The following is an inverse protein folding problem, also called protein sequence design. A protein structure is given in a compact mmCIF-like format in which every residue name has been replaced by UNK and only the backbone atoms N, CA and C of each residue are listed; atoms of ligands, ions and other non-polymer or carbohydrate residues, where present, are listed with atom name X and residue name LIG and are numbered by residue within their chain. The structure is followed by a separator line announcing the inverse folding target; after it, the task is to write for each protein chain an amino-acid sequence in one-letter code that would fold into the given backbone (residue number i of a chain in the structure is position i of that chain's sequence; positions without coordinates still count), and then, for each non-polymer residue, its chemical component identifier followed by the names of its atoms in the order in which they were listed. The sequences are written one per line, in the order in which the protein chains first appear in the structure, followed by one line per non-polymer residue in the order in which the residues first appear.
data_IF_944151553605
#
_entry.id   IF_944151553605
#
_cell.length_a   1.000
_cell.length_b   1.000
_cell.length_c   1.000
_cell.angle_alpha   90.00
_cell.angle_beta   90.00
_cell.angle_gamma   90.00
#
_symmetry.space_group_name_H-M   'P 1'
#
loop_
_entity.id
_entity.type
_entity.pdbx_description
1 polymer ?
#
# COMPACT_ATOMS: atom_id res chain seq x y z
N UNK A 1 -4.29 22.10 10.75
CA UNK A 1 -3.79 20.92 11.29
C UNK A 1 -3.91 19.75 10.26
N UNK A 2 -2.74 18.54 10.05
CA UNK A 2 -2.60 17.63 9.81
C UNK A 2 -3.09 16.65 9.66
N UNK A 3 -4.20 16.46 8.55
CA UNK A 3 -5.10 14.85 8.58
C UNK A 3 -4.69 13.80 7.65
N UNK A 4 -4.31 12.91 8.28
CA UNK A 4 -3.41 11.89 8.09
C UNK A 4 -4.63 10.47 7.73
N UNK A 5 -4.78 10.00 6.67
CA UNK A 5 -5.79 8.48 6.65
C UNK A 5 -5.10 7.31 6.82
N UNK A 6 -4.98 6.30 7.06
CA UNK A 6 -4.14 5.05 7.18
C UNK A 6 -4.75 3.82 7.42
N UNK A 7 -4.46 2.87 6.23
CA UNK A 7 -4.99 1.35 6.43
C UNK A 7 -3.95 0.68 5.93
N UNK A 8 -4.22 -0.94 6.42
CA UNK A 8 -3.54 -1.54 5.47
C UNK A 8 -4.38 -3.34 5.22
N UNK A 9 -3.85 -4.07 5.06
CA UNK A 9 -4.28 -5.76 5.05
C UNK A 9 -5.55 -5.64 4.14
N UNK A 10 -5.52 -4.76 2.71
CA UNK A 10 -6.42 -4.70 2.34
C UNK A 10 -6.96 -6.22 1.50
N UNK A 11 -5.89 -6.70 0.68
CA UNK A 11 -5.67 -7.87 0.39
C UNK A 11 -6.71 -8.31 -0.98
N UNK A 12 -6.31 -7.35 -1.74
CA UNK A 12 -7.09 -7.10 -2.77
C UNK A 12 -6.98 -8.42 -3.79
N UNK A 13 -8.13 -9.05 -4.47
CA UNK A 13 -7.98 -9.98 -5.23
C UNK A 13 -7.75 -11.45 -4.36
N UNK A 14 -8.24 -12.05 -3.10
CA UNK A 14 -8.24 -12.55 -1.97
C UNK A 14 -8.60 -13.63 -2.63
N UNK A 15 -8.42 -15.30 -3.34
CA UNK A 15 -9.08 -16.19 -3.74
C UNK A 15 -9.10 -17.43 -2.31
N UNK A 16 -10.49 -18.19 -2.61
CA UNK A 16 -10.82 -19.22 -1.39
C UNK A 16 -11.32 -20.21 -1.81
N UNK A 17 -10.75 -21.51 -2.43
CA UNK A 17 -10.67 -22.47 -2.97
C UNK A 17 -12.09 -23.15 -3.17
N UNK A 18 -12.82 -23.10 -1.87
CA UNK A 18 -14.03 -23.92 -1.31
C UNK A 18 -15.48 -22.69 -2.33
N UNK A 19 -15.22 -21.23 -2.41
CA UNK A 19 -16.61 -20.62 -3.17
C UNK A 19 -16.24 -20.83 -5.02
N UNK A 20 -17.83 -20.56 -5.52
CA UNK A 20 -18.24 -20.48 -6.64
C UNK A 20 -17.14 -19.65 -7.53
N UNK A 21 -16.81 -19.12 -8.55
CA UNK A 21 -16.82 -18.25 -8.75
C UNK A 21 -17.52 -17.40 -9.01
N UNK A 22 -19.07 -17.32 -9.24
CA UNK A 22 -19.87 -16.36 -8.37
C UNK A 22 -19.66 -15.68 -7.45
N UNK A 23 -19.64 -16.29 -6.20
CA UNK A 23 -19.15 -16.05 -4.87
C UNK A 23 -17.71 -15.54 -4.83
N UNK A 24 -16.38 -15.91 -5.45
CA UNK A 24 -15.22 -15.25 -5.56
C UNK A 24 -15.22 -13.86 -6.23
N UNK A 25 -16.21 -13.54 -7.47
CA UNK A 25 -16.66 -12.35 -8.16
C UNK A 25 -17.10 -11.28 -6.91
N UNK A 26 -18.03 -11.64 -6.47
CA UNK A 26 -18.95 -10.96 -5.29
C UNK A 26 -17.90 -10.53 -3.90
N UNK A 27 -17.04 -11.60 -3.57
CA UNK A 27 -16.04 -11.15 -2.86
C UNK A 27 -15.31 -10.87 -3.34
N UNK A 28 -14.48 -10.56 -4.27
CA UNK A 28 -13.41 -9.60 -4.63
C UNK A 28 -14.25 -8.01 -5.43
N UNK A 29 -15.39 -7.99 -5.00
CA UNK A 29 -16.27 -6.82 -6.00
C UNK A 29 -16.16 -5.94 -4.04
N UNK A 30 -16.54 -6.87 -2.87
CA UNK A 30 -16.60 -5.91 -1.70
C UNK A 30 -15.30 -6.11 -0.86
N UNK A 31 -14.06 -6.63 -1.55
CA UNK A 31 -12.69 -6.01 -1.23
C UNK A 31 -11.97 -4.46 -1.48
N UNK A 32 -12.60 -4.82 -2.74
CA UNK A 32 -12.14 -3.67 -3.62
C UNK A 32 -13.30 -2.21 -3.62
N UNK A 33 -14.48 -2.17 -2.77
CA UNK A 33 -15.67 -1.35 -1.82
C UNK A 33 -15.15 -0.97 -0.78
N UNK A 34 -14.61 -2.23 0.08
CA UNK A 34 -14.07 -1.90 1.41
C UNK A 34 -12.60 -0.84 1.23
N UNK A 35 -11.91 -1.33 0.30
CA UNK A 35 -10.90 -0.47 0.23
C UNK A 35 -10.99 1.26 -0.08
N UNK A 36 -12.34 1.16 -1.05
CA UNK A 36 -12.70 2.20 -2.02
C UNK A 36 -13.04 3.29 -0.57
N UNK A 37 -13.75 2.50 0.14
CA UNK A 37 -14.24 3.47 1.41
C UNK A 37 -13.23 4.41 2.03
N UNK A 38 -11.90 3.70 2.58
CA UNK A 38 -11.00 4.08 3.07
C UNK A 38 -10.44 5.54 2.06
N UNK A 39 -10.25 5.22 1.26
CA UNK A 39 -10.32 6.39 -0.64
C UNK A 39 -11.16 7.64 -0.36
N UNK A 40 -12.27 6.98 -0.44
CA UNK A 40 -13.34 7.88 -0.51
C UNK A 40 -13.28 8.82 0.87
N UNK A 41 -13.02 8.08 2.10
CA UNK A 41 -13.34 9.04 3.34
C UNK A 41 -11.70 9.67 3.62
N UNK A 42 -10.76 9.89 3.27
CA UNK A 42 -9.59 10.10 2.88
C UNK A 42 -10.07 11.87 1.78
N UNK A 43 -10.99 11.54 0.86
CA UNK A 43 -10.92 12.80 -0.20
C UNK A 43 -12.03 13.80 0.42
N UNK A 44 -13.08 12.67 0.80
CA UNK A 44 -14.30 13.15 1.86
C UNK A 44 -13.95 14.44 2.95
N UNK A 45 -12.62 14.12 3.80
CA UNK A 45 -12.01 14.51 4.98
C UNK A 45 -11.15 15.67 4.49
N UNK A 46 -11.01 15.70 3.10
CA UNK A 46 -9.94 16.48 2.84
C UNK A 46 -8.22 16.33 3.42
N UNK A 47 -8.41 14.87 3.49
CA UNK A 47 -6.44 14.51 4.30
C UNK A 47 -5.32 14.67 3.14
N UNK A 48 -4.78 15.30 3.79
CA UNK A 48 -2.95 15.86 3.38
C UNK A 48 -2.40 14.41 2.54
N UNK A 49 -2.61 13.29 3.52
CA UNK A 49 -1.77 12.03 3.20
C UNK A 49 -2.07 10.79 3.35
N UNK A 50 -2.07 9.91 2.61
CA UNK A 50 -2.74 8.74 2.63
C UNK A 50 -1.99 7.68 2.53
N UNK A 51 -1.95 7.05 3.64
CA UNK A 51 -0.89 5.72 4.09
C UNK A 51 -1.57 4.76 3.92
N UNK A 52 -0.97 3.98 3.37
CA UNK A 52 -1.14 2.14 3.25
C UNK A 52 -0.29 1.34 3.81
N UNK A 53 -0.39 0.54 4.71
CA UNK A 53 0.72 -0.29 5.98
C UNK A 53 1.25 -1.56 4.78
N UNK A 54 1.14 -1.74 3.89
CA UNK A 54 1.29 -3.20 3.07
C UNK A 54 -0.04 -4.25 3.00
N UNK A 55 0.43 -5.10 2.39
CA UNK A 55 -0.90 -6.25 2.13
C UNK A 55 -1.80 -5.56 1.27
N UNK A 56 -1.44 -4.59 0.57
CA UNK A 56 -2.32 -4.14 -0.59
C UNK A 56 -3.37 -5.01 -1.31
N UNK A 57 -2.43 -6.39 -2.31
CA UNK A 57 -2.79 -7.38 -2.88
C UNK A 57 -2.96 -8.53 -2.09
N UNK A 58 -3.75 -9.63 -1.70
CA UNK A 58 -3.22 -10.74 -1.46
C UNK A 58 -2.14 -11.79 -1.91
N UNK A 59 -1.78 -11.36 -3.31
CA UNK A 59 -0.52 -11.81 -3.92
C UNK A 59 0.18 -10.92 -4.63
N UNK A 60 1.78 -11.31 -4.69
CA UNK A 60 2.52 -10.71 -5.27
C UNK A 60 2.81 -10.40 -6.89
N UNK A 61 1.72 -11.29 -7.46
CA UNK A 61 1.29 -11.57 -9.05
C UNK A 61 -0.60 -11.23 -8.77
N UNK A 62 -0.74 -9.95 -8.51
CA UNK A 62 -2.09 -9.39 -8.82
C UNK A 62 -2.88 -9.58 -10.09
N UNK A 63 -4.19 -10.07 -10.58
CA UNK A 63 -4.45 -10.10 -11.87
C UNK A 63 -5.37 -8.79 -12.30
N UNK A 64 -4.95 -8.34 -13.76
CA UNK A 64 -5.02 -6.86 -14.05
C UNK A 64 -6.23 -6.43 -13.33
N UNK A 65 -6.98 -7.04 -13.21
CA UNK A 65 -8.28 -6.22 -12.79
C UNK A 65 -7.97 -5.33 -11.78
N UNK A 66 -7.12 -5.86 -10.68
CA UNK A 66 -7.03 -5.35 -9.05
C UNK A 66 -6.38 -4.44 -9.71
N UNK A 67 -4.96 -4.80 -10.62
CA UNK A 67 -4.03 -3.57 -11.09
C UNK A 67 -4.47 -2.42 -11.53
N UNK A 68 -5.51 -2.42 -12.51
CA UNK A 68 -6.46 -0.84 -12.84
C UNK A 68 -7.58 -0.53 -12.17
N UNK A 69 -7.89 -1.30 -11.00
CA UNK A 69 -8.56 -0.84 -9.98
C UNK A 69 -8.15 -0.18 -9.07
N UNK A 70 -7.06 -0.48 -8.40
CA UNK A 70 -5.69 0.48 -7.77
C UNK A 70 -5.46 2.02 -8.49
N UNK A 71 -5.39 1.62 -9.83
CA UNK A 71 -4.32 2.60 -10.79
C UNK A 71 -5.90 3.77 -10.46
N UNK A 72 -7.01 3.64 -10.76
CA UNK A 72 -8.11 4.61 -10.53
C UNK A 72 -8.24 5.23 -9.05
N UNK A 73 -8.13 4.28 -8.02
CA UNK A 73 -8.05 5.18 -6.50
C UNK A 73 -6.79 6.46 -5.90
N UNK A 74 -5.49 5.49 -6.83
CA UNK A 74 -4.50 6.50 -6.53
C UNK A 74 -4.38 7.53 -7.55
N UNK A 75 -5.07 7.60 -8.62
CA UNK A 75 -5.53 8.54 -9.63
C UNK A 75 -6.44 9.70 -8.98
N UNK A 76 -7.57 9.56 -8.22
CA UNK A 76 -8.30 9.96 -7.85
C UNK A 76 -7.95 10.37 -6.29
N UNK A 77 -6.91 9.92 -5.61
CA UNK A 77 -6.34 10.83 -4.37
C UNK A 77 -5.69 11.85 -5.08
N UNK A 78 -4.89 11.41 -5.91
CA UNK A 78 -3.89 12.58 -6.86
C UNK A 78 -4.65 13.68 -7.11
N UNK A 79 -5.91 13.51 -7.84
CA UNK A 79 -6.75 14.36 -8.65
C UNK A 79 -7.33 15.44 -7.16
N UNK A 80 -7.29 14.74 -5.97
CA UNK A 80 -7.84 15.64 -4.61
C UNK A 80 -6.76 16.26 -4.20
N UNK A 81 -5.35 16.21 -4.67
CA UNK A 81 -3.99 16.36 -3.94
C UNK A 81 -3.36 16.12 -3.13
N UNK A 82 -4.13 14.47 -2.80
CA UNK A 82 -3.78 13.85 -1.53
C UNK A 82 -2.40 13.31 -1.86
N UNK A 83 -1.68 12.88 -0.82
CA UNK A 83 -0.40 12.40 -1.05
C UNK A 83 -0.66 10.63 -1.17
N UNK A 84 -0.31 9.82 -1.70
CA UNK A 84 -0.45 8.60 -1.05
C UNK A 84 0.89 7.87 -0.91
N UNK A 85 1.40 7.25 0.27
CA UNK A 85 2.38 6.35 0.57
C UNK A 85 2.19 5.02 0.76
N UNK A 86 2.58 4.27 0.63
CA UNK A 86 2.98 3.11 0.91
C UNK A 86 4.15 2.00 0.62
N UNK A 87 3.99 1.05 1.98
CA UNK A 87 4.87 0.16 1.78
C UNK A 87 4.40 -1.26 1.13
N UNK A 88 4.77 -2.01 0.98
CA UNK A 88 4.73 -3.24 0.19
C UNK A 88 4.77 -4.18 1.29
N UNK A 89 3.26 -5.14 1.48
CA UNK A 89 3.41 -6.31 2.79
C UNK A 89 4.22 -7.80 2.29
N UNK A 90 3.98 -8.94 3.49
CA UNK A 90 4.49 -9.94 2.81
C UNK A 90 4.05 -10.94 1.67
N UNK A 91 2.33 -10.43 1.89
CA UNK A 91 1.86 -10.72 0.09
C UNK A 91 2.12 -9.95 -1.09
N UNK A 92 2.33 -9.02 -0.95
CA UNK A 92 2.78 -8.54 -2.12
C UNK A 92 4.62 -8.65 -2.32
N UNK A 93 5.19 -8.76 -1.85
CA UNK A 93 6.68 -9.36 -2.08
C UNK A 93 7.03 -10.66 -2.82
N UNK A 94 7.36 -10.99 -3.69
CA UNK A 94 7.99 -11.95 -4.76
C UNK A 94 8.80 -12.97 -3.93
N UNK A 95 8.44 -14.29 -4.24
CA UNK A 95 9.50 -14.93 -3.54
C UNK A 95 10.68 -14.83 -4.24
N UNK A 96 10.61 -14.56 -5.70
CA UNK A 96 11.93 -14.43 -6.49
C UNK A 96 13.05 -13.64 -5.98
N UNK A 97 14.27 -13.56 -5.67
CA UNK A 97 14.59 -12.64 -5.42
C UNK A 97 15.40 -12.03 -6.86
N UNK A 98 15.60 -12.61 -7.48
CA UNK A 98 16.23 -12.02 -9.15
C UNK A 98 14.74 -11.66 -10.25
N UNK A 99 14.92 -10.23 -10.39
CA UNK A 99 13.78 -9.29 -11.15
C UNK A 99 12.32 -9.01 -10.47
N UNK A 100 12.30 -9.98 -9.02
CA UNK A 100 11.08 -9.24 -8.70
C UNK A 100 10.66 -7.65 -7.73
N UNK A 101 10.03 -7.52 -8.83
CA UNK A 101 9.21 -6.06 -8.31
C UNK A 101 8.04 -6.56 -7.41
N UNK A 102 7.63 -5.03 -6.41
CA UNK A 102 6.46 -5.40 -5.75
C UNK A 102 5.74 -4.65 -7.22
N UNK A 103 3.96 -4.77 -6.83
CA UNK A 103 3.02 -4.65 -7.72
C UNK A 103 2.53 -3.02 -7.71
N UNK A 104 3.02 -2.79 -6.00
CA UNK A 104 3.10 -1.81 -6.02
C UNK A 104 4.04 -0.45 -6.69
N UNK A 105 4.84 -1.28 -6.92
CA UNK A 105 5.62 0.02 -7.31
C UNK A 105 5.39 0.12 -9.07
N UNK A 106 4.45 -0.23 -9.61
CA UNK A 106 3.69 0.71 -10.91
C UNK A 106 3.33 1.92 -10.22
N UNK A 107 2.96 2.26 -9.65
CA UNK A 107 2.35 3.04 -9.39
C UNK A 107 3.52 4.09 -8.48
N UNK A 108 4.58 3.85 -8.57
CA UNK A 108 5.98 5.07 -8.29
C UNK A 108 6.28 5.44 -9.45
N UNK A 109 6.22 4.41 -10.51
CA UNK A 109 6.87 5.01 -11.40
C UNK A 109 5.70 5.62 -12.44
N UNK A 110 4.41 5.15 -11.92
CA UNK A 110 3.40 6.89 -12.63
C UNK A 110 3.31 7.77 -11.36
N UNK A 111 4.23 7.86 -10.71
CA UNK A 111 4.01 9.11 -9.47
C UNK A 111 2.78 9.24 -9.15
N UNK A 112 1.86 7.90 -9.02
CA UNK A 112 0.12 8.01 -8.32
C UNK A 112 0.47 8.07 -7.19
N UNK A 113 1.48 7.10 -6.80
CA UNK A 113 2.21 6.79 -5.07
C UNK A 113 2.85 6.47 -4.74
N UNK A 114 4.08 6.67 -3.41
CA UNK A 114 5.25 6.82 -3.45
C UNK A 114 5.36 5.01 -2.56
N UNK A 115 5.96 4.52 -3.31
CA UNK A 115 6.20 3.31 -2.57
C UNK A 115 7.21 3.12 -1.76
N UNK A 116 7.54 3.19 -0.45
CA UNK A 116 8.77 2.25 -0.08
C UNK A 116 9.34 1.27 0.01
N UNK A 117 10.58 0.77 -0.59
CA UNK A 117 10.88 -0.79 -0.81
C UNK A 117 11.98 -1.30 -0.61
N UNK A 118 12.77 -0.43 0.68
CA UNK A 118 14.16 -0.96 1.51
C UNK A 118 13.42 -1.97 2.93
N UNK A 119 13.86 -2.49 2.79
CA UNK A 119 14.00 -3.94 4.09
C UNK A 119 14.79 -3.71 5.32
N UNK A 120 15.89 -2.74 5.13
CA UNK A 120 17.02 -2.73 5.99
C UNK A 120 17.14 -1.52 6.44
N UNK A 121 16.66 -0.70 6.11
CA UNK A 121 17.04 0.74 6.03
C UNK A 121 16.01 1.55 5.79
N UNK A 122 15.72 2.66 6.71
CA UNK A 122 14.17 3.69 6.50
C UNK A 122 14.37 4.39 4.97
N UNK A 123 13.59 4.78 4.19
CA UNK A 123 13.29 5.20 3.42
C UNK A 123 12.24 7.00 4.09
N UNK A 124 13.12 7.99 3.95
CA UNK A 124 12.14 9.04 4.29
C UNK A 124 11.46 9.84 3.23
N UNK A 125 10.48 10.42 3.80
CA UNK A 125 9.53 11.20 2.60
C UNK A 125 9.47 12.47 3.86
N UNK A 126 9.82 14.02 3.16
CA UNK A 126 9.48 14.69 3.88
C UNK A 126 8.35 15.89 3.53
N UNK A 127 7.97 16.47 3.97
CA UNK A 127 6.70 17.22 3.67
C UNK A 127 6.50 18.45 4.50
N UNK A 128 6.41 19.64 4.40
CA UNK A 128 5.58 20.85 5.02
C UNK A 128 4.34 21.10 4.47
N UNK A 129 3.61 20.92 5.71
CA UNK A 129 2.14 21.08 5.59
C UNK A 129 1.33 22.05 6.13
N UNK A 130 0.85 22.98 5.81
CA UNK A 130 0.33 24.36 6.56
C UNK A 130 1.49 24.89 7.98
N UNK A 131 2.89 24.89 7.38
CA UNK A 131 3.89 25.21 7.63
C UNK A 131 4.14 24.24 8.95
N UNK A 132 3.87 23.24 9.59
CA UNK A 132 4.01 21.58 9.74
C UNK A 132 4.78 21.05 8.71
N UNK A 133 6.30 20.42 9.13
CA UNK A 133 7.07 19.65 9.25
C UNK A 133 7.19 18.46 9.44
N UNK A 134 6.49 17.71 8.44
CA UNK A 134 6.25 16.05 8.52
C UNK A 134 7.27 15.11 8.13
N UNK A 135 7.62 13.81 8.77
CA UNK A 135 9.00 13.54 8.32
C UNK A 135 7.71 12.33 8.27
N UNK A 136 8.06 11.06 7.10
CA UNK A 136 7.26 9.87 7.02
C UNK A 136 8.46 8.78 6.55
N UNK A 137 8.73 7.43 7.26
CA UNK A 137 9.51 6.66 7.59
C UNK A 137 8.77 5.24 6.90
N UNK A 138 9.23 4.83 5.78
CA UNK A 138 8.89 3.51 5.51
C UNK A 138 10.00 2.67 5.49
N UNK A 139 9.64 1.18 5.84
CA UNK A 139 10.42 0.10 5.87
C UNK A 139 9.34 -0.70 5.60
N UNK A 140 9.74 -1.42 4.35
CA UNK A 140 9.07 -2.71 4.02
C UNK A 140 9.87 -4.19 4.37
N UNK A 141 8.67 -5.33 4.70
CA UNK A 141 8.99 -6.16 5.53
C UNK A 141 10.32 -6.85 4.76
N UNK A 142 11.07 -7.34 5.78
CA UNK A 142 12.08 -8.31 5.10
C UNK A 142 11.64 -9.78 4.61
N UNK A 143 11.66 -10.37 3.94
CA UNK A 143 11.15 -11.92 3.45
C UNK A 143 12.10 -12.75 4.28
N UNK A 144 13.15 -12.32 5.12
CA UNK A 144 14.30 -13.17 5.61
C UNK A 144 13.80 -13.36 6.87
N UNK A 145 13.26 -12.67 7.35
CA UNK A 145 12.74 -12.99 9.23
C UNK A 145 11.23 -13.29 9.80
N UNK A 146 11.68 -14.26 10.51
CA UNK A 146 10.95 -15.36 11.12
C UNK A 146 9.76 -14.23 11.92
N UNK A 147 8.67 -14.89 11.74
CA UNK A 147 8.06 -14.11 13.28
C UNK A 147 8.25 -13.61 14.59
N UNK A 148 8.91 -14.71 14.82
CA UNK A 148 9.87 -14.06 16.51
C UNK A 148 10.95 -13.21 16.52
N UNK A 149 11.52 -12.60 14.92
CA UNK A 149 12.49 -11.50 14.88
C UNK A 149 11.94 -10.07 15.38
N UNK A 150 12.89 -9.11 15.83
CA UNK A 150 12.36 -8.01 15.57
C UNK A 150 12.80 -7.24 14.50
N UNK A 151 11.88 -6.30 13.52
CA UNK A 151 11.93 -6.19 12.38
C UNK A 151 12.63 -4.90 11.88
N UNK A 152 13.03 -4.36 13.50
CA UNK A 152 13.51 -3.02 14.00
C UNK A 152 15.10 -3.15 14.46
N UNK A 153 15.44 -3.94 14.31
CA UNK A 153 16.30 -4.65 15.13
C UNK A 153 17.96 -4.49 13.76
N UNK A 154 18.71 -3.39 14.79
CA UNK A 154 19.83 -2.58 13.87
C UNK A 154 19.02 -1.68 12.62
N UNK A 155 18.05 -1.66 12.44
CA UNK A 155 17.71 0.01 11.70
C UNK A 155 17.78 1.27 12.38
N UNK A 156 18.73 2.01 12.09
CA UNK A 156 18.80 3.31 12.51
C UNK A 156 17.37 3.50 11.95
N UNK A 157 16.67 4.97 13.29
CA UNK A 157 15.65 5.86 13.28
C UNK A 157 16.43 7.08 14.11
N UNK A 158 17.56 7.63 12.67
CA UNK A 158 18.11 8.92 13.30
C UNK A 158 17.65 9.90 12.03
#
# INVERSE_FOLDING_TARGET
MVHIVFTADNHLGKYYAKMSPTQLSTRRKWLREAWKKTIDYAIEQGAHIYLHGGDLFNTSNPRTPELVWVARQFQRLQDAGIRALLISGNHDVPRSRVGGATPQRIYSELRAARCFTKVTEVEWEVFTIEGTTIVIGGLAPDPRLSPDDDPLEGVRIE
#
